data_IF_307541534962
#
_entry.id   IF_307541534962
#
_cell.length_a   1.000
_cell.length_b   1.000
_cell.length_c   1.000
_cell.angle_alpha   90.00
_cell.angle_beta   90.00
_cell.angle_gamma   90.00
#
_symmetry.space_group_name_H-M   'P 1'
#
loop_
_entity.id
_entity.type
_entity.pdbx_description
1 polymer ?
#
# COMPACT_ATOMS: atom_id res chain seq x y z
N UNK A 1 57.30 -10.85 53.01
CA UNK A 1 55.87 -11.40 53.50
C UNK A 1 55.20 -12.33 53.88
N UNK A 2 54.52 -12.14 54.59
CA UNK A 2 54.67 -13.18 55.88
C UNK A 2 53.24 -14.39 54.74
N UNK A 3 53.67 -15.96 55.01
CA UNK A 3 53.05 -16.93 54.86
C UNK A 3 51.58 -17.08 54.95
N UNK A 4 51.54 -16.06 56.42
CA UNK A 4 49.96 -16.25 56.85
C UNK A 4 49.13 -16.24 56.20
N UNK A 5 49.31 -14.68 55.44
CA UNK A 5 48.05 -14.30 54.43
C UNK A 5 47.61 -14.76 53.31
N UNK A 6 48.54 -16.10 52.83
CA UNK A 6 47.82 -16.97 51.80
C UNK A 6 46.76 -18.08 52.08
N UNK A 7 46.48 -18.13 53.98
CA UNK A 7 46.12 -19.18 54.24
C UNK A 7 44.73 -18.33 54.23
N UNK A 8 44.71 -17.66 55.12
CA UNK A 8 43.23 -16.98 55.08
C UNK A 8 42.54 -16.28 53.39
N UNK A 9 43.34 -16.65 52.23
CA UNK A 9 42.41 -16.20 51.60
C UNK A 9 41.97 -17.81 51.24
N UNK A 10 41.87 -18.56 51.65
CA UNK A 10 41.79 -20.00 51.43
C UNK A 10 40.01 -20.20 51.46
N UNK A 11 39.96 -19.88 53.00
CA UNK A 11 38.14 -19.91 53.17
C UNK A 11 37.27 -19.14 52.47
N UNK A 12 37.30 -19.30 51.48
CA UNK A 12 36.44 -18.62 50.80
C UNK A 12 35.18 -19.26 51.14
N UNK A 13 34.30 -18.45 51.51
CA UNK A 13 32.49 -18.65 52.62
C UNK A 13 31.75 -19.38 51.38
N UNK A 14 32.32 -18.58 50.07
CA UNK A 14 31.53 -19.62 49.17
C UNK A 14 31.91 -20.60 48.79
N UNK A 15 33.09 -21.41 49.13
CA UNK A 15 33.89 -23.14 48.91
C UNK A 15 33.32 -23.81 50.26
N UNK A 16 33.11 -23.32 50.99
CA UNK A 16 32.09 -23.68 52.58
C UNK A 16 30.72 -23.67 52.62
N UNK A 17 30.33 -22.78 51.64
CA UNK A 17 28.66 -22.61 51.23
C UNK A 17 28.66 -23.66 50.34
N UNK A 18 29.64 -24.38 49.30
CA UNK A 18 29.13 -25.02 48.06
C UNK A 18 29.73 -26.01 48.46
N UNK A 19 30.28 -26.63 49.38
CA UNK A 19 30.45 -27.93 50.39
C UNK A 19 29.70 -28.36 51.11
N UNK A 20 28.90 -27.74 51.60
CA UNK A 20 27.65 -28.30 52.76
C UNK A 20 26.83 -27.96 51.67
N UNK A 21 26.59 -27.53 50.45
CA UNK A 21 25.14 -27.35 49.13
C UNK A 21 24.79 -29.16 49.41
N UNK A 22 25.47 -30.15 49.67
CA UNK A 22 24.80 -31.26 49.32
C UNK A 22 23.92 -31.87 50.23
N UNK A 23 24.37 -32.06 51.85
CA UNK A 23 23.59 -31.72 52.77
C UNK A 23 22.22 -31.12 53.02
N UNK A 24 22.64 -29.51 52.71
CA UNK A 24 21.21 -28.66 52.41
C UNK A 24 20.36 -29.18 51.59
N UNK A 25 20.80 -29.50 50.33
CA UNK A 25 19.69 -29.93 49.38
C UNK A 25 19.03 -31.26 50.01
N UNK A 26 19.84 -32.29 50.27
CA UNK A 26 19.02 -33.39 50.77
C UNK A 26 18.02 -33.12 51.81
N UNK A 27 18.16 -31.99 52.61
CA UNK A 27 17.16 -31.77 53.53
C UNK A 27 15.55 -30.67 53.05
N UNK A 28 16.23 -30.27 51.64
CA UNK A 28 15.48 -29.14 50.66
C UNK A 28 14.94 -29.32 49.84
N UNK A 29 15.49 -30.69 49.61
CA UNK A 29 15.12 -31.31 48.34
C UNK A 29 13.93 -30.90 47.48
N UNK A 30 12.69 -31.32 48.29
CA UNK A 30 11.11 -30.39 47.57
C UNK A 30 10.92 -29.76 47.34
N UNK A 31 11.44 -28.85 48.21
CA UNK A 31 11.54 -27.31 48.32
C UNK A 31 12.25 -26.42 46.76
N UNK A 32 13.38 -27.33 46.89
CA UNK A 32 14.23 -26.90 45.24
C UNK A 32 13.69 -27.66 44.14
N UNK A 33 12.98 -28.47 44.12
CA UNK A 33 12.17 -29.85 43.28
C UNK A 33 10.67 -28.56 42.48
N UNK A 34 10.23 -28.18 43.90
CA UNK A 34 9.31 -27.18 43.70
C UNK A 34 9.14 -26.09 42.50
N UNK A 35 10.41 -25.40 43.43
CA UNK A 35 10.94 -23.96 42.58
C UNK A 35 11.09 -23.85 41.26
N UNK A 36 12.08 -25.08 41.00
CA UNK A 36 12.34 -25.49 39.55
C UNK A 36 11.45 -25.69 38.64
N UNK A 37 10.59 -26.28 39.31
CA UNK A 37 8.90 -26.45 38.21
C UNK A 37 8.04 -25.46 38.14
N UNK A 38 8.23 -24.64 39.14
CA UNK A 38 7.15 -23.14 39.36
C UNK A 38 8.29 -22.70 38.19
N UNK A 39 9.57 -21.89 37.87
CA UNK A 39 10.24 -21.32 37.08
C UNK A 39 10.02 -22.54 35.99
N UNK A 40 10.27 -23.70 35.89
CA UNK A 40 10.07 -23.82 34.66
C UNK A 40 8.50 -23.80 33.92
N UNK A 41 7.95 -23.88 34.64
CA UNK A 41 6.01 -23.96 34.33
C UNK A 41 6.23 -22.22 34.05
N UNK A 42 6.54 -21.27 34.60
CA UNK A 42 6.48 -19.94 34.42
C UNK A 42 7.21 -19.21 32.83
N UNK A 43 8.31 -20.05 32.73
CA UNK A 43 9.14 -20.01 31.70
C UNK A 43 8.52 -20.30 30.51
N UNK A 44 7.75 -21.81 30.17
CA UNK A 44 6.96 -22.43 29.63
C UNK A 44 6.11 -21.57 28.89
N UNK A 45 5.09 -21.29 30.10
CA UNK A 45 4.27 -19.53 29.81
C UNK A 45 4.67 -18.90 29.22
N UNK A 46 5.59 -17.71 29.54
CA UNK A 46 6.26 -16.74 28.93
C UNK A 46 6.41 -17.40 27.51
N UNK A 47 7.54 -18.26 27.08
CA UNK A 47 7.87 -18.51 25.67
C UNK A 47 7.01 -19.10 24.88
N UNK A 48 5.70 -19.70 25.47
CA UNK A 48 4.15 -20.05 24.18
C UNK A 48 3.83 -18.66 24.48
N UNK A 49 3.67 -17.41 25.18
CA UNK A 49 3.29 -16.21 24.94
C UNK A 49 3.77 -15.70 24.25
N UNK A 50 5.18 -15.63 24.09
CA UNK A 50 5.86 -14.77 23.10
C UNK A 50 5.88 -15.22 21.40
N UNK A 51 6.09 -16.60 21.28
CA UNK A 51 5.78 -17.66 20.15
C UNK A 51 4.30 -17.07 19.29
N UNK A 52 3.10 -17.40 20.15
CA UNK A 52 2.14 -17.40 19.97
C UNK A 52 2.04 -15.41 19.12
N UNK A 53 2.26 -14.64 19.88
CA UNK A 53 1.94 -13.53 19.58
C UNK A 53 2.44 -12.99 18.23
N UNK A 54 4.09 -13.84 18.56
CA UNK A 54 5.09 -13.70 16.79
C UNK A 54 4.00 -14.15 15.77
N UNK A 55 4.00 -15.77 15.76
CA UNK A 55 3.21 -16.25 14.69
C UNK A 55 1.18 -15.23 14.13
N UNK A 56 0.77 -14.99 15.46
CA UNK A 56 -0.53 -14.52 14.84
C UNK A 56 -0.12 -12.92 14.20
N UNK A 57 0.81 -12.16 14.38
CA UNK A 57 1.49 -10.76 13.50
C UNK A 57 1.75 -11.51 12.07
N UNK A 58 2.59 -12.54 12.30
CA UNK A 58 2.90 -13.24 11.16
C UNK A 58 2.11 -13.14 10.27
N UNK A 59 0.94 -13.84 10.55
CA UNK A 59 -0.40 -14.56 10.07
C UNK A 59 -1.16 -13.24 9.50
N UNK A 60 -1.28 -12.26 10.19
CA UNK A 60 -1.77 -11.05 9.85
C UNK A 60 -1.61 -10.08 8.77
N UNK A 61 0.16 -10.04 8.66
CA UNK A 61 1.08 -9.36 7.53
C UNK A 61 0.68 -10.20 6.01
N UNK A 62 0.94 -11.57 6.50
CA UNK A 62 0.64 -12.00 4.98
C UNK A 62 -0.48 -12.21 4.75
N UNK A 63 -1.91 -11.89 5.41
CA UNK A 63 -3.46 -11.51 5.37
C UNK A 63 -3.44 -10.37 4.81
N UNK A 64 -2.95 -9.18 5.28
CA UNK A 64 -2.82 -7.84 4.84
C UNK A 64 -1.72 -7.78 3.36
N UNK A 65 -1.04 -8.58 3.15
CA UNK A 65 -0.34 -8.51 1.65
C UNK A 65 -1.24 -9.48 0.74
N UNK A 66 -1.78 -10.24 1.35
CA UNK A 66 -2.59 -10.98 0.35
C UNK A 66 -4.33 -9.96 -0.23
N UNK A 67 -4.54 -8.93 0.80
CA UNK A 67 -5.80 -8.17 0.26
C UNK A 67 -5.29 -7.36 -0.42
N UNK A 68 -3.79 -6.49 0.10
CA UNK A 68 -3.41 -5.67 -1.34
C UNK A 68 -3.05 -6.34 -2.60
N UNK A 69 -2.70 -7.20 -2.29
CA UNK A 69 -2.53 -8.25 -3.92
C UNK A 69 -3.94 -8.10 -4.50
N UNK A 70 -5.08 -8.22 -3.73
CA UNK A 70 -6.43 -8.70 -4.39
C UNK A 70 -6.87 -7.09 -5.13
N UNK A 71 -6.25 -6.09 -4.72
CA UNK A 71 -6.67 -4.42 -4.84
C UNK A 71 -5.88 -4.53 -6.11
N UNK A 72 -4.95 -4.56 -6.34
CA UNK A 72 -3.82 -4.61 -7.53
C UNK A 72 -4.51 -5.41 -8.56
N UNK A 73 -4.45 -6.83 -8.27
CA UNK A 73 -4.95 -7.87 -9.20
C UNK A 73 -6.57 -7.10 -10.07
N UNK A 74 -7.35 -6.82 -9.16
CA UNK A 74 -8.62 -5.96 -9.41
C UNK A 74 -8.28 -4.51 -10.70
N UNK A 75 -7.57 -3.92 -10.08
CA UNK A 75 -7.00 -2.97 -10.68
C UNK A 75 -6.40 -3.08 -12.35
N UNK A 76 -5.45 -4.26 -12.40
CA UNK A 76 -5.20 -5.15 -13.37
C UNK A 76 -6.36 -5.30 -14.63
N UNK A 77 -7.02 -6.06 -13.80
CA UNK A 77 -8.43 -6.89 -14.43
C UNK A 77 -9.79 -5.71 -15.10
N UNK A 78 -9.77 -5.21 -14.92
CA UNK A 78 -10.28 -3.28 -14.93
C UNK A 78 -9.47 -2.90 -16.34
N UNK A 79 -8.44 -2.64 -16.04
CA UNK A 79 -7.77 -2.15 -17.55
C UNK A 79 -7.37 -3.10 -18.32
N UNK A 80 -7.85 -4.24 -18.24
CA UNK A 80 -7.66 -5.19 -19.18
C UNK A 80 -9.03 -5.35 -20.23
N UNK A 81 -10.03 -5.05 -18.78
CA UNK A 81 -11.60 -5.54 -19.61
C UNK A 81 -12.14 -3.71 -20.24
N UNK A 82 -11.60 -2.60 -19.60
CA UNK A 82 -11.50 -1.40 -20.11
C UNK A 82 -10.85 -1.25 -22.11
N UNK A 83 -9.57 -1.84 -21.86
CA UNK A 83 -9.27 -1.78 -23.40
C UNK A 83 -10.03 -2.84 -24.20
N UNK A 84 -11.19 -3.92 -23.60
CA UNK A 84 -12.30 -4.57 -24.76
C UNK A 84 -13.78 -3.65 -24.37
N UNK A 85 -13.94 -2.38 -23.88
CA UNK A 85 -15.16 -1.42 -23.67
C UNK A 85 -15.57 -2.31 -23.14
N UNK A 86 -15.23 -3.03 -21.89
CA UNK A 86 -16.28 -3.58 -20.63
C UNK A 86 -16.17 -3.17 -19.13
N UNK A 87 -17.28 -2.13 -18.51
CA UNK A 87 -16.64 -1.79 -17.31
C UNK A 87 -17.03 -3.23 -16.42
N UNK A 88 -15.70 -3.15 -15.60
CA UNK A 88 -15.69 -4.09 -14.41
C UNK A 88 -15.02 -3.29 -13.25
N UNK A 89 -15.53 -1.97 -13.58
CA UNK A 89 -15.19 -1.16 -11.80
C UNK A 89 -15.16 -1.71 -10.47
N UNK A 90 -16.84 -2.47 -10.44
CA UNK A 90 -17.38 -3.03 -9.35
C UNK A 90 -16.25 -3.76 -8.88
N UNK A 91 -15.51 -4.58 -9.48
CA UNK A 91 -14.47 -5.46 -9.13
C UNK A 91 -13.44 -4.94 -7.67
N UNK A 92 -13.29 -3.62 -7.75
CA UNK A 92 -12.58 -3.08 -6.39
C UNK A 92 -13.89 -3.36 -5.16
N UNK A 93 -14.92 -3.59 -4.85
CA UNK A 93 -15.89 -3.31 -3.98
C UNK A 93 -15.63 -4.59 -3.08
N UNK A 94 -15.33 -5.68 -3.73
CA UNK A 94 -15.32 -6.94 -2.43
C UNK A 94 -13.92 -6.65 -2.05
N UNK A 95 -12.72 -6.37 -2.34
CA UNK A 95 -11.33 -6.17 -1.84
C UNK A 95 -11.58 -4.81 -0.64
N UNK A 96 -12.44 -3.79 -0.94
CA UNK A 96 -12.56 -2.40 -0.29
C UNK A 96 -13.38 -3.36 0.85
N UNK A 97 -14.35 -4.49 1.08
CA UNK A 97 -14.93 -4.72 2.02
C UNK A 97 -13.85 -5.63 3.02
N UNK A 98 -13.40 -6.65 2.09
CA UNK A 98 -12.59 -7.50 2.52
C UNK A 98 -11.27 -6.49 3.59
N UNK A 99 -10.91 -5.64 3.19
CA UNK A 99 -9.86 -4.45 4.41
C UNK A 99 -10.64 -3.91 5.04
N UNK A 100 -12.14 -3.67 5.05
CA UNK A 100 -12.78 -2.99 6.44
C UNK A 100 -12.95 -3.94 7.05
N UNK A 101 -13.29 -5.33 6.79
CA UNK A 101 -13.07 -6.37 7.77
C UNK A 101 -11.84 -6.41 8.50
N UNK A 102 -10.50 -6.57 8.04
CA UNK A 102 -9.57 -6.88 8.28
C UNK A 102 -9.41 -5.70 9.32
N UNK A 103 -9.43 -4.45 8.96
CA UNK A 103 -9.42 -2.93 10.13
C UNK A 103 -9.91 -3.51 10.68
N UNK A 104 -11.66 -3.70 11.08
CA UNK A 104 -12.29 -3.94 12.46
C UNK A 104 -11.55 -5.02 13.17
N UNK A 105 -11.00 -6.48 12.24
CA UNK A 105 -10.65 -7.12 13.47
C UNK A 105 -9.43 -7.83 13.72
N UNK A 106 -8.45 -6.82 13.60
CA UNK A 106 -6.63 -6.66 13.91
C UNK A 106 -6.79 -5.61 15.11
N UNK A 107 -6.32 -6.68 16.09
CA UNK A 107 -5.54 -5.91 17.17
C UNK A 107 -4.82 -4.52 17.47
N UNK A 108 -4.15 -4.38 15.67
CA UNK A 108 -3.03 -3.74 15.38
C UNK A 108 -3.37 -2.28 14.76
N UNK A 109 -3.55 -1.13 15.78
CA UNK A 109 -3.96 -0.22 15.31
C UNK A 109 -3.74 0.48 14.04
N UNK A 110 -2.10 0.20 14.13
CA UNK A 110 -1.15 0.83 12.33
C UNK A 110 -1.41 0.28 11.32
N UNK A 111 -1.75 -1.50 11.59
CA UNK A 111 -2.43 -1.97 10.36
C UNK A 111 -3.83 -1.73 9.80
N UNK A 112 -4.57 -1.76 10.97
CA UNK A 112 -6.07 -1.68 10.63
C UNK A 112 -6.16 0.31 10.12
N UNK A 113 -5.58 1.27 10.82
CA UNK A 113 -5.28 2.21 10.13
C UNK A 113 -4.86 2.20 8.46
N UNK A 114 -3.82 1.31 8.38
CA UNK A 114 -3.56 1.50 6.98
C UNK A 114 -4.27 0.47 5.56
N UNK A 115 -4.90 -0.43 6.71
CA UNK A 115 -6.14 -1.17 5.81
C UNK A 115 -7.63 0.10 5.20
N UNK A 116 -7.62 0.77 6.12
CA UNK A 116 -8.79 1.60 6.01
C UNK A 116 -8.23 2.67 5.02
N UNK A 117 -7.21 3.09 4.90
CA UNK A 117 -6.05 4.13 3.74
C UNK A 117 -6.86 3.50 2.58
N UNK A 118 -5.75 2.05 2.44
CA UNK A 118 -5.99 1.20 1.48
C UNK A 118 -7.60 0.63 0.99
N UNK A 119 -8.84 0.65 1.67
CA UNK A 119 -9.67 0.44 1.71
C UNK A 119 -10.47 2.21 0.45
N UNK A 120 -10.24 2.67 1.50
CA UNK A 120 -10.63 4.53 1.27
C UNK A 120 -10.00 4.67 -0.70
N UNK A 121 -8.60 4.63 -0.59
CA UNK A 121 -8.33 4.25 -2.18
C UNK A 121 -8.44 3.70 -3.18
N UNK A 122 -9.30 2.24 -2.79
CA UNK A 122 -9.75 0.81 -3.47
C UNK A 122 -11.44 1.73 -4.05
N UNK A 123 -11.83 2.66 -2.88
CA UNK A 123 -13.12 2.87 -3.46
C UNK A 123 -12.96 4.32 -4.30
N UNK A 124 -12.26 5.20 -4.02
CA UNK A 124 -11.82 6.20 -4.96
C UNK A 124 -11.81 5.46 -6.44
N UNK A 125 -10.77 4.69 -6.33
CA UNK A 125 -10.37 3.89 -7.72
C UNK A 125 -11.54 3.47 -8.42
N UNK A 126 -12.44 3.09 -7.85
CA UNK A 126 -13.52 2.49 -9.04
C UNK A 126 -14.33 3.33 -8.99
N UNK A 127 -14.13 4.51 -8.80
CA UNK A 127 -15.08 5.77 -9.48
C UNK A 127 -14.39 6.11 -10.30
N UNK A 128 -13.40 5.82 -10.38
CA UNK A 128 -12.29 6.85 -12.19
C UNK A 128 -12.44 5.62 -13.03
N UNK A 129 -12.79 4.46 -12.83
CA UNK A 129 -13.01 3.26 -14.06
C UNK A 129 -14.09 3.09 -14.70
N UNK A 130 -15.04 3.95 -14.16
CA UNK A 130 -16.69 3.63 -14.78
C UNK A 130 -17.10 4.77 -15.35
N UNK A 131 -18.35 4.79 -15.68
CA UNK A 131 -19.34 5.93 -15.83
C UNK A 131 -20.30 5.64 -14.50
N UNK A 132 -19.82 6.85 -13.61
CA UNK A 132 -20.68 6.90 -12.36
C UNK A 132 -21.60 7.95 -12.11
N UNK A 133 -23.18 7.58 -11.98
CA UNK A 133 -23.95 8.38 -11.33
C UNK A 133 -23.87 9.44 -10.29
N UNK A 134 -24.07 10.81 -10.26
CA UNK A 134 -23.49 11.68 -9.38
C UNK A 134 -24.33 10.93 -7.72
N UNK A 135 -25.39 10.20 -7.20
CA UNK A 135 -25.66 9.89 -6.24
C UNK A 135 -25.33 8.99 -5.62
N UNK A 136 -24.16 8.14 -6.94
CA UNK A 136 -23.50 6.90 -6.23
C UNK A 136 -22.26 7.55 -5.74
N UNK A 137 -21.63 8.37 -6.86
CA UNK A 137 -20.22 9.21 -6.51
C UNK A 137 -20.21 9.76 -5.09
N UNK A 138 -21.22 10.22 -4.55
CA UNK A 138 -21.26 10.92 -3.61
C UNK A 138 -21.08 10.15 -2.50
N UNK A 139 -22.07 8.67 -2.42
CA UNK A 139 -22.28 7.83 -1.45
C UNK A 139 -20.71 6.84 -0.90
N UNK A 140 -20.14 6.18 -2.57
CA UNK A 140 -18.91 6.10 -2.49
C UNK A 140 -17.88 6.80 -2.17
N UNK A 141 -17.97 8.27 -1.88
CA UNK A 141 -16.76 9.28 -1.70
C UNK A 141 -16.84 9.15 0.07
N UNK A 142 -18.27 9.31 0.01
CA UNK A 142 -18.44 9.07 1.62
C UNK A 142 -17.95 8.20 2.41
N UNK A 143 -17.97 7.06 1.76
CA UNK A 143 -17.51 5.84 2.63
C UNK A 143 -16.31 5.91 2.51
N UNK A 144 -15.73 6.42 1.40
CA UNK A 144 -13.77 6.77 1.47
C UNK A 144 -13.76 7.82 2.67
N UNK A 145 -14.37 8.73 2.59
CA UNK A 145 -13.96 9.24 3.54
C UNK A 145 -14.16 9.16 5.04
N UNK A 146 -15.08 8.62 5.88
CA UNK A 146 -15.75 7.58 6.79
C UNK A 146 -14.09 6.83 6.67
N UNK A 147 -13.40 6.16 5.93
CA UNK A 147 -12.79 5.15 6.18
C UNK A 147 -10.96 6.20 6.61
N UNK A 148 -11.18 7.18 5.77
CA UNK A 148 -9.71 8.01 6.12
C UNK A 148 -10.14 8.85 7.70
N UNK A 149 -11.02 9.03 7.94
CA UNK A 149 -11.21 9.89 9.09
C UNK A 149 -10.89 8.56 10.25
N UNK A 150 -11.66 7.18 10.29
CA UNK A 150 -11.05 6.21 11.16
C UNK A 150 -9.71 5.76 11.31
N UNK A 151 -9.24 5.89 9.79
CA UNK A 151 -7.64 5.76 10.12
C UNK A 151 -6.63 6.83 10.82
N UNK A 152 -7.22 8.16 10.90
CA UNK A 152 -6.86 9.52 11.60
C UNK A 152 -7.50 8.82 12.85
N UNK A 153 -8.00 8.54 13.62
CA UNK A 153 -8.49 8.36 14.66
C UNK A 153 -7.73 6.74 15.68
N UNK A 154 -7.24 5.44 14.58
CA UNK A 154 -6.54 4.41 15.08
C UNK A 154 -5.28 5.16 14.92
N UNK A 155 -4.54 5.92 14.30
CA UNK A 155 -2.98 6.13 14.53
C UNK A 155 -2.86 7.91 14.15
N UNK A 156 -3.30 8.43 15.17
CA UNK A 156 -3.34 10.13 14.61
C UNK A 156 -1.40 10.56 15.41
N UNK A 157 -0.75 9.39 15.91
CA UNK A 157 0.70 10.33 16.19
C UNK A 157 1.85 9.32 14.87
N UNK A 158 1.05 8.54 14.00
CA UNK A 158 2.14 8.24 12.98
C UNK A 158 1.67 9.59 11.88
N UNK A 159 2.98 10.35 11.54
CA UNK A 159 3.05 10.91 10.78
C UNK A 159 2.83 10.87 9.26
N UNK A 160 3.31 9.52 9.30
CA UNK A 160 3.13 8.84 7.61
C UNK A 160 1.79 8.46 7.47
N UNK A 161 1.05 7.89 8.29
CA UNK A 161 -0.38 7.61 8.41
C UNK A 161 -1.63 9.00 8.28
N UNK A 162 -1.08 9.39 9.56
CA UNK A 162 -2.09 10.69 9.67
C UNK A 162 -1.81 11.63 8.46
N UNK A 163 -0.88 11.99 7.67
CA UNK A 163 -0.58 12.78 6.35
C UNK A 163 -0.90 11.91 5.04
N UNK A 164 -0.98 10.75 5.12
CA UNK A 164 -1.88 10.17 3.85
C UNK A 164 -3.03 9.74 4.19
N UNK A 165 -3.83 9.74 5.07
CA UNK A 165 -5.54 10.03 5.19
C UNK A 165 -5.75 11.34 5.26
N UNK A 166 -5.00 12.45 5.66
CA UNK A 166 -5.47 13.66 5.65
C UNK A 166 -5.22 14.10 4.51
N UNK A 167 -4.27 14.05 3.73
CA UNK A 167 -4.21 13.97 1.98
C UNK A 167 -5.23 13.46 1.07
N UNK A 168 -5.63 12.00 2.01
CA UNK A 168 -6.99 11.36 0.87
C UNK A 168 -8.86 11.82 1.05
N UNK A 169 -8.66 12.69 2.60
CA UNK A 169 -9.50 13.54 2.70
C UNK A 169 -10.41 14.51 1.77
N UNK A 170 -8.53 15.47 1.37
CA UNK A 170 -8.49 16.52 0.93
C UNK A 170 -9.16 15.84 -0.73
N UNK A 171 -8.28 14.76 -1.57
CA UNK A 171 -9.28 14.09 -2.51
C UNK A 171 -10.77 13.77 -2.58
N UNK A 172 -10.92 13.09 -1.86
CA UNK A 172 -12.57 13.18 -1.46
C UNK A 172 -13.38 14.46 -1.75
N UNK A 173 -12.90 15.36 -0.71
CA UNK A 173 -13.53 16.66 -1.16
C UNK A 173 -13.36 17.41 -2.66
N UNK A 174 -12.35 17.11 -3.62
CA UNK A 174 -12.12 17.41 -4.64
C UNK A 174 -13.11 16.59 -5.26
N UNK A 175 -13.07 15.55 -5.11
CA UNK A 175 -14.04 14.73 -6.33
C UNK A 175 -15.99 14.83 -5.66
N UNK A 176 -15.60 15.43 -4.19
CA UNK A 176 -17.45 15.92 -4.41
C UNK A 176 -17.65 17.65 -4.98
N UNK A 177 -16.85 18.16 -5.52
CA UNK A 177 -16.45 19.54 -5.91
C UNK A 177 -16.10 20.40 -4.72
N UNK A 178 -16.04 19.95 -3.66
CA UNK A 178 -15.76 20.98 -2.81
C UNK A 178 -14.15 21.49 -2.50
N UNK A 179 -14.32 22.21 -3.51
CA UNK A 179 -12.24 22.71 -4.10
C UNK A 179 -11.68 23.56 -3.22
N UNK A 180 -12.37 24.11 -2.01
CA UNK A 180 -12.14 25.34 -1.23
C UNK A 180 -11.57 24.55 -0.23
N UNK A 181 -12.48 23.11 0.52
CA UNK A 181 -11.96 22.64 1.77
C UNK A 181 -11.38 21.49 1.25
N UNK A 182 -11.38 21.42 0.27
CA UNK A 182 -9.93 20.61 -0.32
C UNK A 182 -8.72 21.24 -0.53
N UNK A 183 -8.50 22.64 -0.38
CA UNK A 183 -7.72 23.24 -0.89
C UNK A 183 -6.81 23.90 0.93
N UNK A 184 -7.73 23.98 1.63
CA UNK A 184 -7.50 24.06 3.23
C UNK A 184 -6.76 22.58 4.08
N UNK A 185 -7.65 21.44 3.57
CA UNK A 185 -6.84 20.31 3.91
C UNK A 185 -5.77 20.31 3.17
N UNK A 186 -5.39 20.38 1.89
CA UNK A 186 -3.98 19.84 1.56
C UNK A 186 -2.91 21.35 2.02
N UNK A 187 -3.72 22.72 2.72
CA UNK A 187 -2.37 23.64 2.98
C UNK A 187 -2.13 22.72 4.72
N UNK A 188 -3.00 21.98 5.14
CA UNK A 188 -2.74 21.49 6.04
C UNK A 188 -1.80 20.37 6.21
N UNK A 189 -2.03 19.54 5.45
CA UNK A 189 -0.83 18.78 5.01
C UNK A 189 0.30 19.42 4.44
N UNK A 190 0.38 20.08 3.74
CA UNK A 190 1.74 20.81 3.05
C UNK A 190 2.36 21.42 4.02
N UNK A 191 1.87 22.12 5.54
CA UNK A 191 2.79 23.47 5.95
C UNK A 191 2.64 22.70 7.35
N UNK A 192 2.17 21.36 7.77
CA UNK A 192 2.53 20.79 8.82
C UNK A 192 4.00 20.17 9.20
N UNK A 193 4.89 21.12 10.20
CA UNK A 193 6.11 20.39 9.94
C UNK A 193 6.36 18.74 10.51
N UNK A 194 5.67 17.62 11.03
CA UNK A 194 5.65 16.54 11.30
C UNK A 194 5.63 15.50 9.88
N UNK A 195 4.87 16.46 9.02
CA UNK A 195 4.67 15.90 7.65
C UNK A 195 5.42 15.76 6.69
N UNK A 196 6.67 16.93 6.49
CA UNK A 196 7.18 17.59 5.94
C UNK A 196 8.13 16.09 5.11
N UNK A 197 8.61 15.34 5.69
CA UNK A 197 9.24 14.33 5.16
C UNK A 197 8.33 13.16 4.35
N UNK A 198 6.77 13.56 4.42
CA UNK A 198 6.31 12.43 3.90
C UNK A 198 5.48 12.70 2.41
N UNK A 199 5.59 11.59 2.03
CA UNK A 199 4.99 11.54 0.36
C UNK A 199 3.75 12.53 -0.40
N UNK A 200 2.71 12.48 1.21
CA UNK A 200 1.57 13.01 1.40
C UNK A 200 1.98 14.69 1.26
N UNK A 201 2.92 14.98 1.96
CA UNK A 201 2.79 16.48 1.59
C UNK A 201 3.38 16.55 0.22
N UNK A 202 4.04 16.14 -0.33
CA UNK A 202 4.61 16.49 -1.59
C UNK A 202 3.69 16.73 -2.87
N UNK A 203 2.43 15.58 -2.54
CA UNK A 203 1.04 15.13 -3.02
C UNK A 203 0.33 16.99 -3.16
N UNK A 204 0.16 17.18 -1.48
CA UNK A 204 -0.57 18.22 -1.35
C UNK A 204 -0.10 19.82 -2.22
N UNK A 205 1.03 19.78 -1.48
CA UNK A 205 2.06 20.87 -2.66
C UNK A 205 1.97 21.21 -3.76
N UNK A 206 1.95 19.74 -4.04
CA UNK A 206 1.79 19.86 -6.06
C UNK A 206 0.06 19.80 -6.80
N UNK A 207 -0.77 19.48 -5.73
CA UNK A 207 -2.05 19.69 -5.64
C UNK A 207 -3.07 21.11 -5.52
N UNK A 208 -1.80 21.64 -4.44
CA UNK A 208 -2.19 23.56 -4.52
C UNK A 208 -2.36 24.24 -5.90
N UNK A 209 -0.56 23.52 -5.96
CA UNK A 209 -0.23 23.96 -7.44
C UNK A 209 -0.99 24.48 -8.83
N UNK A 210 -1.32 22.99 -8.98
CA UNK A 210 -2.46 22.73 -10.36
C UNK A 210 -3.75 23.09 -9.94
N UNK A 211 -4.62 23.43 -8.75
CA UNK A 211 -5.60 23.19 -8.02
C UNK A 211 -6.67 24.41 -9.52
N UNK A 212 -5.98 25.67 -9.69
CA UNK A 212 -6.45 26.47 -10.29
C UNK A 212 -6.67 25.68 -11.58
N UNK A 213 -6.61 24.99 -12.32
CA UNK A 213 -6.33 24.89 -13.43
C UNK A 213 -7.89 24.26 -13.78
N UNK A 214 -7.77 22.68 -12.55
CA UNK A 214 -9.08 22.05 -12.79
C UNK A 214 -10.88 23.34 -12.83
N UNK A 215 -10.39 25.27 -12.62
CA UNK A 215 -11.79 25.51 -12.73
C UNK A 215 -11.50 26.08 -13.95
N UNK A 216 -10.67 25.41 -14.71
CA UNK A 216 -10.66 26.18 -15.96
C UNK A 216 -11.94 25.61 -16.76
N UNK A 217 -12.77 26.43 -17.68
CA UNK A 217 -13.46 25.91 -18.41
C UNK A 217 -12.72 25.41 -19.73
N UNK A 218 -12.71 24.21 -20.12
CA UNK A 218 -12.25 23.69 -21.30
C UNK A 218 -13.35 23.43 -22.34
N UNK A 219 -12.94 24.68 -23.28
CA UNK A 219 -13.74 24.82 -24.73
C UNK A 219 -13.21 23.87 -25.31
N UNK A 220 -13.94 22.58 -26.37
CA UNK A 220 -13.04 22.31 -27.47
C UNK A 220 -13.35 23.22 -28.60
N UNK A 221 -12.75 23.73 -29.34
CA UNK A 221 -13.25 24.05 -30.39
C UNK A 221 -13.32 23.02 -31.34
N UNK A 222 -14.20 23.23 -32.30
CA UNK A 222 -14.34 21.97 -33.64
C UNK A 222 -13.42 21.85 -34.32
N UNK A 223 -13.47 20.75 -34.84
CA UNK A 223 -12.25 20.02 -35.31
C UNK A 223 -12.49 21.43 -37.08
N UNK A 224 -10.57 21.81 -37.64
CA UNK A 224 -11.00 22.73 -38.72
C UNK A 224 -11.55 22.28 -39.71
N UNK A 225 -12.37 22.36 -40.31
CA UNK A 225 -13.36 21.45 -41.73
C UNK A 225 -12.13 21.82 -42.71
N UNK A 226 -11.42 20.74 -43.20
CA UNK A 226 -10.74 20.84 -44.22
C UNK A 226 -11.43 21.92 -45.35
N UNK A 227 -10.59 22.83 -45.62
CA UNK A 227 -11.05 23.56 -47.10
C UNK A 227 -11.53 22.55 -48.30
N UNK A 228 -13.02 22.77 -48.18
CA UNK A 228 -13.81 22.10 -49.45
C UNK A 228 -12.73 22.16 -50.87
N UNK A 229 -12.24 20.98 -50.84
CA UNK A 229 -11.34 20.63 -52.32
C UNK A 229 -11.71 21.78 -53.45
N UNK A 230 -11.55 22.53 -54.02
CA UNK A 230 -12.18 23.01 -55.14
C UNK A 230 -12.58 22.14 -55.80
N UNK A 231 -13.58 21.83 -55.95
CA UNK A 231 -14.27 21.08 -57.07
C UNK A 231 -13.04 20.67 -58.24
N UNK A 232 -12.74 20.22 -59.05
CA UNK A 232 -12.33 20.16 -60.06
C UNK A 232 -13.55 20.00 -61.26
N UNK A 233 -12.96 20.81 -62.38
CA UNK A 233 -14.33 20.87 -63.40
C UNK A 233 -14.04 19.27 -63.80
N UNK A 234 -15.74 18.97 -63.26
CA UNK A 234 -15.68 17.22 -64.29
C UNK A 234 -15.50 17.23 -65.60
N UNK A 235 -14.42 16.39 -65.10
CA UNK A 235 -13.77 15.31 -66.16
C UNK A 235 -15.20 14.33 -66.54
N UNK A 236 -15.55 14.68 -67.64
CA UNK A 236 -16.97 13.36 -68.49
C UNK A 236 -15.77 12.49 -68.56
N UNK A 237 -16.24 11.29 -67.08
CA UNK A 237 -15.59 9.77 -66.98
C UNK A 237 -16.92 9.25 -68.12
N UNK A 238 -15.93 9.17 -69.69
CA UNK A 238 -16.80 8.21 -70.58
C UNK A 238 -16.67 6.75 -69.87
N UNK A 239 -17.54 5.76 -69.11
CA UNK A 239 -17.64 5.02 -68.49
C UNK A 239 -17.24 4.05 -69.83
N UNK A 240 -16.71 3.10 -70.02
CA UNK A 240 -16.55 2.20 -70.97
C UNK A 240 -17.34 0.29 -70.10
N UNK A 241 -18.24 0.30 -70.70
CA UNK A 241 -18.79 -0.91 -70.52
C UNK A 241 -18.46 -1.90 -70.76
N UNK A 242 -17.54 -2.68 -69.70
CA UNK A 242 -16.89 -3.79 -69.69
C UNK A 242 -17.58 -4.92 -68.89
N UNK A 243 -17.32 -6.11 -69.72
CA UNK A 243 -18.23 -7.08 -68.87
C UNK A 243 -18.45 -7.70 -67.34
N UNK A 244 -19.46 -7.71 -66.66
CA UNK A 244 -19.70 -8.21 -65.95
C UNK A 244 -18.91 -9.37 -65.12
N UNK A 245 -17.88 -9.02 -64.03
CA UNK A 245 -16.97 -9.91 -63.29
C UNK A 245 -18.37 -10.63 -62.25
N UNK A 246 -18.48 -11.96 -62.14
CA UNK A 246 -18.85 -12.73 -61.26
C UNK A 246 -18.40 -12.68 -60.20
N UNK A 247 -18.88 -12.24 -58.95
CA UNK A 247 -18.34 -12.35 -57.81
C UNK A 247 -18.63 -13.52 -57.11
N UNK A 248 -18.03 -14.64 -56.92
CA UNK A 248 -18.02 -16.40 -56.60
C UNK A 248 -18.00 -15.50 -55.05
N UNK A 249 -18.69 -16.52 -54.17
CA UNK A 249 -18.05 -16.72 -52.70
C UNK A 249 -17.03 -17.50 -52.27
N UNK A 250 -15.65 -16.64 -52.74
CA UNK A 250 -14.46 -17.75 -51.89
C UNK A 250 -14.36 -17.17 -50.55
N UNK A 251 -14.80 -18.21 -49.29
CA UNK A 251 -13.90 -18.21 -47.52
C UNK A 251 -12.47 -18.03 -47.95
N UNK A 252 -12.09 -17.23 -47.29
CA UNK A 252 -10.50 -16.91 -47.36
C UNK A 252 -10.29 -17.14 -45.38
N UNK A 253 -10.54 -18.08 -45.24
CA UNK A 253 -9.71 -17.70 -42.99
C UNK A 253 -8.20 -17.90 -43.90
N UNK A 254 -7.85 -16.63 -43.28
CA UNK A 254 -6.44 -16.33 -42.81
C UNK A 254 -5.89 -16.10 -41.71
N UNK A 255 -4.62 -16.72 -41.68
CA UNK A 255 -4.39 -16.72 -39.82
C UNK A 255 -3.86 -15.12 -39.64
N UNK A 256 -4.72 -15.06 -38.77
CA UNK A 256 -4.12 -13.77 -38.18
C UNK A 256 -2.44 -13.68 -37.39
N UNK A 257 -1.86 -12.95 -38.75
CA UNK A 257 -0.38 -12.92 -37.75
C UNK A 257 -0.48 -11.80 -36.29
N UNK A 258 0.25 -12.73 -35.39
CA UNK A 258 0.01 -12.44 -33.89
C UNK A 258 1.53 -11.69 -33.91
N UNK A 259 2.31 -10.91 -34.68
CA UNK A 259 3.73 -10.00 -34.76
C UNK A 259 3.64 -9.21 -35.12
N UNK A 260 2.16 -8.18 -34.51
CA UNK A 260 2.11 -6.72 -34.51
C UNK A 260 2.21 -5.75 -33.47
N UNK A 261 2.20 -6.80 -32.37
CA UNK A 261 2.43 -5.85 -30.73
C UNK A 261 3.51 -6.25 -29.85
N UNK A 262 4.86 -5.97 -30.48
CA UNK A 262 6.16 -5.62 -29.85
C UNK A 262 6.83 -3.94 -30.52
N UNK A 263 6.57 -3.34 -30.47
CA UNK A 263 7.41 -2.24 -30.54
C UNK A 263 7.30 -1.38 -29.42
N UNK A 264 7.66 -2.17 -28.58
CA UNK A 264 8.42 -1.17 -27.34
C UNK A 264 9.88 0.03 -27.66
N UNK A 265 9.29 1.22 -28.54
CA UNK A 265 10.39 2.25 -28.52
C UNK A 265 9.82 3.32 -27.65
N UNK A 266 9.91 2.77 -26.29
CA UNK A 266 10.23 4.01 -25.19
C UNK A 266 11.04 4.30 -25.31
N UNK A 267 11.80 5.60 -25.82
CA UNK A 267 13.09 6.25 -24.79
C UNK A 267 12.84 6.04 -23.44
N UNK A 268 13.83 5.40 -23.15
CA UNK A 268 14.57 5.37 -21.38
C UNK A 268 15.11 6.03 -21.48
N UNK A 269 14.90 7.52 -20.96
CA UNK A 269 15.76 8.44 -20.80
C UNK A 269 16.47 7.97 -19.35
N UNK A 270 17.80 8.04 -20.01
CA UNK A 270 19.12 7.66 -19.66
C UNK A 270 20.14 8.56 -18.40
N UNK A 271 18.89 9.58 -17.55
CA UNK A 271 19.46 10.25 -16.24
C UNK A 271 18.67 9.93 -15.36
N UNK A 272 18.72 8.54 -15.07
CA UNK A 272 18.53 8.47 -13.43
C UNK A 272 20.07 8.06 -12.71
N UNK A 273 20.33 8.57 -11.55
CA UNK A 273 20.98 9.09 -10.61
C UNK A 273 21.53 7.63 -10.41
N UNK A 274 22.96 6.72 -10.40
CA UNK A 274 23.46 6.03 -9.89
C UNK A 274 22.99 5.49 -8.46
N UNK A 275 22.61 4.60 -8.40
CA UNK A 275 22.02 2.73 -7.18
C UNK A 275 22.93 3.99 -5.95
N UNK A 276 22.20 4.76 -5.01
CA UNK A 276 23.07 4.79 -3.44
C UNK A 276 23.08 3.70 -2.94
N UNK A 277 24.40 2.99 -2.45
CA UNK A 277 24.82 1.89 -1.89
C UNK A 277 25.23 2.46 -0.88
N UNK A 278 23.86 1.73 0.06
CA UNK A 278 23.71 1.98 1.79
C UNK A 278 24.67 0.94 2.20
N UNK A 279 25.69 1.69 2.72
CA UNK A 279 26.74 0.23 3.55
C UNK A 279 25.56 -0.43 4.89
N UNK A 280 26.36 -1.93 4.54
CA UNK A 280 25.72 -2.87 5.52
C UNK A 280 26.55 -2.57 6.60
N UNK A 281 26.60 -1.70 7.41
CA UNK A 281 27.31 -1.99 8.70
C UNK A 281 26.48 -2.49 10.16
N UNK A 282 27.04 -4.20 9.83
CA UNK A 282 27.02 -4.93 10.80
C UNK A 282 27.72 -4.65 11.94
N UNK A 283 27.55 -4.17 12.91
CA UNK A 283 28.22 -3.52 14.49
C UNK A 283 27.16 -3.94 15.84
N UNK A 284 27.20 -4.33 16.11
CA UNK A 284 26.52 -4.83 17.82
C UNK A 284 27.85 -4.28 18.55
N UNK A 285 27.91 -3.52 19.12
CA UNK A 285 28.70 -3.86 20.61
C UNK A 285 28.45 -4.80 21.37
N UNK A 286 29.39 -5.74 22.21
CA UNK A 286 29.15 -6.12 23.50
C UNK A 286 28.75 -5.43 23.99
N UNK A 287 27.78 -5.83 25.04
CA UNK A 287 27.54 -6.01 26.37
C UNK A 287 28.80 -5.74 27.27
N UNK A 288 29.17 -4.41 27.94
CA UNK A 288 29.77 -4.67 28.96
C UNK A 288 28.90 -5.00 30.42
N UNK A 289 28.74 -6.27 31.11
CA UNK A 289 28.52 -6.26 32.77
C UNK A 289 29.21 -5.32 33.35
N UNK A 290 27.92 -4.53 34.21
CA UNK A 290 28.30 -4.10 35.63
C UNK A 290 26.71 -4.16 36.30
#
# INVERSE_FOLDING_TARGET
>A
MKSDHRHELKTNELAEWLGNLPEWTKENLYTIILVVVLLGAAAGVYFWRISNRGSAQAQQRVEFTGLLNQVSGGKMQIAQAQAQGKDQSFMLLQPAKNLETFAERTGNDHMAALALIKRAEALRAELHYGTVQKDYLVSQTNLAKASYTEALKRCPDDASLAAAAKFGLGLCEEELGNFEQAGQIYQEVAANPDFKATVAAVQAKRRLATMADYRREVVFRPKPVPPAAAAEPNEIVKVATGPAVQIGPTGATGPFDTNLLMDTNVPVDANLPAEVNLPVEANLPAEVNR
#
